data_IF_912538918466
#
_entry.id   IF_912538918466
#
_cell.length_a   1.000
_cell.length_b   1.000
_cell.length_c   1.000
_cell.angle_alpha   90.00
_cell.angle_beta   90.00
_cell.angle_gamma   90.00
#
_symmetry.space_group_name_H-M   'P 1'
#
loop_
_entity.id
_entity.type
_entity.pdbx_description
1 polymer ?
#
# COMPACT_ATOMS: atom_id res chain seq x y z
N UNK A 1 -7.31 21.91 -11.18
CA UNK A 1 -7.21 21.11 -12.58
C UNK A 1 -8.08 21.05 -13.05
N UNK A 2 -9.11 21.35 -13.36
CA UNK A 2 -10.73 20.58 -13.46
C UNK A 2 -11.04 21.77 -14.70
N UNK A 3 -10.74 23.10 -13.88
CA UNK A 3 -11.10 24.67 -14.08
C UNK A 3 -10.25 24.95 -15.31
N UNK A 4 -8.74 24.16 -15.38
CA UNK A 4 -7.72 24.36 -16.26
C UNK A 4 -7.80 23.60 -17.78
N UNK A 5 -8.24 22.41 -17.73
CA UNK A 5 -8.70 21.28 -18.79
C UNK A 5 -9.91 21.88 -19.37
N UNK A 6 -10.56 22.35 -18.69
CA UNK A 6 -11.85 23.53 -19.44
C UNK A 6 -11.52 24.39 -20.66
N UNK A 7 -10.42 25.04 -20.27
CA UNK A 7 -10.22 26.26 -21.05
C UNK A 7 -8.99 25.81 -21.93
N UNK A 8 -9.28 24.18 -22.47
CA UNK A 8 -8.49 24.21 -23.57
C UNK A 8 -6.60 24.13 -23.61
N UNK A 9 -6.45 23.95 -22.20
CA UNK A 9 -4.45 23.86 -22.10
C UNK A 9 -4.20 22.34 -22.27
N UNK A 10 -2.73 22.66 -23.15
CA UNK A 10 -2.12 21.61 -23.30
C UNK A 10 -1.86 20.58 -22.29
N UNK A 11 -2.48 19.40 -21.98
CA UNK A 11 -1.96 18.46 -21.11
C UNK A 11 -1.40 17.93 -21.18
N UNK A 12 0.18 17.41 -21.35
CA UNK A 12 1.16 16.43 -21.44
C UNK A 12 1.31 15.13 -20.70
N UNK A 13 1.12 14.20 -20.66
CA UNK A 13 0.85 12.78 -19.63
C UNK A 13 1.98 12.23 -20.00
N UNK A 14 2.49 12.50 -18.28
CA UNK A 14 3.21 11.54 -17.95
C UNK A 14 3.27 9.92 -18.07
N UNK A 15 3.80 9.12 -19.01
CA UNK A 15 3.38 7.65 -19.26
C UNK A 15 4.16 6.57 -18.31
N UNK A 16 5.40 6.84 -18.24
CA UNK A 16 6.55 6.38 -17.71
C UNK A 16 6.38 6.48 -16.07
N UNK A 17 6.77 5.24 -15.54
CA UNK A 17 6.73 5.16 -14.11
C UNK A 17 8.26 4.18 -13.57
N UNK A 18 8.40 4.95 -13.20
CA UNK A 18 10.12 3.67 -12.59
C UNK A 18 10.17 3.30 -11.17
N UNK A 19 9.00 3.04 -10.43
CA UNK A 19 8.95 3.32 -8.95
C UNK A 19 9.00 1.85 -8.76
N UNK A 20 7.60 0.88 -8.98
CA UNK A 20 7.35 -0.04 -8.47
C UNK A 20 8.35 -1.39 -9.30
N UNK A 21 8.03 -2.66 -8.55
CA UNK A 21 8.23 -3.81 -9.72
C UNK A 21 7.46 -3.42 -11.05
N UNK A 22 7.83 -4.33 -12.60
CA UNK A 22 6.73 -4.31 -13.67
C UNK A 22 5.89 -4.78 -13.23
N UNK A 23 5.36 -5.86 -12.80
CA UNK A 23 4.18 -6.51 -13.35
C UNK A 23 3.34 -6.13 -11.78
N UNK A 24 3.63 -5.22 -10.46
CA UNK A 24 2.87 -4.61 -10.17
C UNK A 24 2.02 -3.24 -10.46
N UNK A 25 1.99 -2.91 -11.23
CA UNK A 25 1.95 -1.74 -12.11
C UNK A 25 0.51 -2.40 -13.34
N UNK A 26 0.80 -3.71 -13.64
CA UNK A 26 -0.45 -4.15 -14.71
C UNK A 26 -1.90 -3.90 -14.02
N UNK A 27 -2.26 -4.21 -12.62
CA UNK A 27 -3.28 -4.20 -12.26
C UNK A 27 -3.72 -2.59 -12.34
N UNK A 28 -3.64 -1.75 -11.73
CA UNK A 28 -3.31 -0.32 -11.84
C UNK A 28 -3.74 0.15 -13.42
N UNK A 29 -2.02 0.18 -14.00
CA UNK A 29 -2.84 0.35 -15.70
C UNK A 29 -3.80 -0.18 -16.32
N UNK A 30 -4.45 -1.29 -15.70
CA UNK A 30 -5.61 -1.75 -16.60
C UNK A 30 -6.62 -0.87 -16.09
N UNK A 31 -7.17 -0.74 -14.73
CA UNK A 31 -8.24 0.07 -14.20
C UNK A 31 -7.96 1.56 -14.52
N UNK A 32 -6.69 2.87 -13.98
CA UNK A 32 -6.71 3.37 -14.23
C UNK A 32 -6.18 4.29 -15.45
N UNK A 33 -5.26 3.22 -15.99
CA UNK A 33 -4.68 4.24 -17.01
C UNK A 33 -4.78 3.77 -18.50
N UNK A 34 -5.82 2.51 -18.68
CA UNK A 34 -5.96 2.25 -19.98
C UNK A 34 -5.07 1.44 -20.89
N UNK A 35 -3.96 0.99 -20.10
CA UNK A 35 -2.87 -0.03 -20.37
C UNK A 35 -1.81 1.29 -21.19
N UNK A 36 -2.10 2.96 -20.48
CA UNK A 36 -1.01 3.32 -20.94
C UNK A 36 0.11 4.01 -20.42
N UNK A 37 0.41 3.17 -19.42
CA UNK A 37 1.19 3.27 -17.93
C UNK A 37 2.32 2.44 -18.68
N UNK A 38 3.59 2.79 -18.42
CA UNK A 38 4.75 2.25 -19.12
C UNK A 38 5.83 1.84 -17.82
N UNK A 39 6.29 0.55 -17.72
CA UNK A 39 7.25 0.76 -16.78
C UNK A 39 8.67 0.64 -17.08
N UNK A 40 9.19 2.23 -17.11
CA UNK A 40 10.67 2.85 -16.99
C UNK A 40 11.89 1.14 -16.38
N UNK A 41 11.73 0.89 -15.31
CA UNK A 41 12.52 0.41 -15.02
C UNK A 41 13.15 -1.35 -15.25
N UNK A 42 13.78 -1.56 -15.72
CA UNK A 42 13.90 -3.46 -15.61
C UNK A 42 13.57 -4.15 -14.36
N UNK A 43 12.99 -5.39 -14.62
CA UNK A 43 12.79 -6.30 -13.70
C UNK A 43 14.50 -6.33 -12.51
N UNK A 44 15.17 -6.69 -13.12
CA UNK A 44 16.20 -6.92 -12.55
C UNK A 44 16.47 -5.87 -11.63
N UNK A 45 16.23 -4.44 -11.11
CA UNK A 45 16.50 -3.58 -10.83
C UNK A 45 15.66 -3.42 -9.91
N UNK A 46 14.53 -4.35 -9.65
CA UNK A 46 13.81 -4.51 -8.78
C UNK A 46 13.27 -5.72 -8.16
N UNK A 47 14.08 -6.50 -8.35
CA UNK A 47 13.96 -7.84 -8.04
C UNK A 47 14.61 -8.50 -6.78
N UNK A 48 14.82 -7.69 -5.35
CA UNK A 48 15.10 -7.72 -4.08
C UNK A 48 14.34 -8.49 -3.17
N UNK A 49 13.18 -8.14 -3.68
CA UNK A 49 12.35 -8.88 -2.63
C UNK A 49 12.32 -10.06 -2.99
N UNK A 50 11.93 -10.90 -4.15
CA UNK A 50 11.82 -11.87 -4.71
C UNK A 50 13.26 -12.80 -4.83
N UNK A 51 14.37 -11.99 -4.50
CA UNK A 51 15.78 -12.79 -4.51
C UNK A 51 15.85 -13.31 -3.09
N UNK A 52 15.13 -12.63 -2.04
CA UNK A 52 15.48 -12.69 -0.77
C UNK A 52 14.55 -13.38 0.14
N UNK A 53 12.71 -13.20 -0.42
CA UNK A 53 11.97 -13.62 0.31
C UNK A 53 11.23 -14.70 -0.41
N UNK A 54 10.57 -15.91 -0.15
CA UNK A 54 9.89 -16.44 -0.96
C UNK A 54 7.88 -16.47 -0.83
N UNK A 55 7.93 -16.38 -2.38
CA UNK A 55 6.51 -15.76 -2.61
C UNK A 55 5.73 -16.85 -3.22
N UNK A 56 4.00 -17.13 -3.14
CA UNK A 56 3.64 -18.44 -3.10
C UNK A 56 3.63 -17.81 -5.31
N UNK A 57 3.36 -16.86 -5.85
CA UNK A 57 3.86 -16.45 -6.70
C UNK A 57 5.34 -15.85 -7.21
N UNK A 58 6.22 -16.72 -7.55
CA UNK A 58 7.89 -16.47 -7.68
C UNK A 58 8.27 -15.15 -8.94
N UNK A 59 7.40 -14.97 -9.60
CA UNK A 59 7.74 -13.84 -10.80
C UNK A 59 6.57 -12.34 -10.29
N UNK A 60 6.08 -12.08 -8.87
CA UNK A 60 5.36 -11.48 -8.19
C UNK A 60 5.93 -11.18 -7.30
N UNK A 61 6.32 -10.10 -6.17
CA UNK A 61 6.28 -9.91 -5.16
C UNK A 61 4.99 -9.17 -4.73
N UNK A 62 4.34 -10.02 -4.66
CA UNK A 62 2.82 -9.56 -3.95
C UNK A 62 2.18 -10.71 -3.24
N UNK A 63 1.37 -9.96 -2.04
CA UNK A 63 0.57 -11.12 -0.95
C UNK A 63 -0.28 -10.36 -0.84
N UNK A 64 -1.68 -11.24 -0.62
CA UNK A 64 -2.70 -10.53 -0.41
C UNK A 64 -3.05 -11.69 1.14
N UNK A 65 -2.61 -11.41 2.21
CA UNK A 65 -3.08 -11.96 3.38
C UNK A 65 -4.50 -11.97 3.82
N UNK A 66 -5.49 -12.72 4.03
CA UNK A 66 -6.68 -12.92 5.01
C UNK A 66 -6.63 -12.91 6.30
N UNK A 67 -6.86 -12.00 6.93
CA UNK A 67 -6.71 -11.90 8.37
C UNK A 67 -8.02 -11.66 9.20
N UNK A 68 -8.39 -13.32 9.59
CA UNK A 68 -9.73 -12.93 9.85
C UNK A 68 -10.23 -12.39 11.62
N UNK A 69 -9.81 -11.24 11.49
CA UNK A 69 -9.79 -10.43 12.55
C UNK A 69 -11.28 -9.78 12.96
N UNK A 70 -11.48 -9.44 14.22
CA UNK A 70 -12.81 -8.63 14.20
C UNK A 70 -12.46 -7.38 14.60
N UNK A 71 -12.88 -5.57 13.63
CA UNK A 71 -12.67 -4.38 13.76
C UNK A 71 -13.49 -4.04 14.83
N UNK A 72 -12.69 -3.40 15.77
CA UNK A 72 -13.64 -2.61 16.89
C UNK A 72 -13.50 -0.97 16.27
N UNK A 73 -15.17 -0.92 16.30
CA UNK A 73 -15.64 0.58 15.68
C UNK A 73 -14.98 1.96 17.27
N UNK A 74 -14.23 3.05 17.29
CA UNK A 74 -14.33 3.71 17.94
C UNK A 74 -15.26 4.69 17.81
N UNK A 75 -15.60 5.57 18.69
CA UNK A 75 -16.46 7.01 19.28
C UNK A 75 -16.23 7.87 18.06
N UNK A 76 -14.82 7.75 17.58
CA UNK A 76 -14.65 8.87 16.53
C UNK A 76 -15.03 8.49 15.26
N UNK A 77 -15.97 7.32 14.81
CA UNK A 77 -16.10 7.04 13.79
C UNK A 77 -14.88 6.40 12.88
N UNK A 78 -13.95 6.27 13.59
CA UNK A 78 -12.50 5.08 12.99
C UNK A 78 -12.63 3.53 13.30
N UNK A 79 -11.59 3.17 12.62
CA UNK A 79 -11.77 1.80 12.94
C UNK A 79 -10.48 0.90 13.30
N UNK A 80 -10.24 -0.26 13.91
CA UNK A 80 -9.26 -0.57 14.68
C UNK A 80 -9.58 -2.57 14.41
N UNK A 81 -8.27 -2.94 13.85
CA UNK A 81 -8.36 -4.73 13.87
C UNK A 81 -6.92 -5.48 14.94
N UNK A 82 -6.93 -5.42 15.85
CA UNK A 82 -5.74 -5.98 16.79
C UNK A 82 -4.85 -7.10 15.96
N UNK A 83 -5.77 -8.04 16.11
CA UNK A 83 -5.43 -9.20 14.81
C UNK A 83 -4.42 -8.66 13.71
N UNK A 84 -5.23 -7.97 12.67
CA UNK A 84 -4.59 -7.38 11.62
C UNK A 84 -3.07 -6.72 12.19
N UNK A 85 -3.01 -5.91 13.16
CA UNK A 85 -1.81 -5.01 13.75
C UNK A 85 -0.72 -5.84 14.22
N UNK A 86 -1.26 -7.01 14.92
CA UNK A 86 -0.15 -7.79 15.24
C UNK A 86 0.49 -8.82 13.86
N UNK A 87 -0.30 -8.96 13.24
CA UNK A 87 -0.10 -9.62 11.70
C UNK A 87 0.60 -8.78 11.11
N UNK A 88 0.28 -8.04 11.47
CA UNK A 88 1.16 -7.14 10.42
C UNK A 88 3.05 -6.94 10.90
N UNK A 89 2.96 -6.99 11.96
CA UNK A 89 4.61 -6.53 12.72
C UNK A 89 4.99 -8.00 12.96
N UNK A 90 4.17 -9.21 12.90
CA UNK A 90 5.09 -10.50 12.25
C UNK A 90 5.66 -10.75 10.74
N UNK A 91 4.73 -9.96 10.00
CA UNK A 91 5.31 -9.62 8.60
C UNK A 91 6.68 -8.94 8.23
N UNK A 92 6.90 -7.86 8.99
CA UNK A 92 7.41 -7.28 9.31
C UNK A 92 9.17 -7.74 9.36
N UNK A 93 9.03 -9.22 10.32
CA UNK A 93 10.38 -9.86 10.66
C UNK A 93 10.87 -10.19 9.56
N UNK A 94 9.92 -11.12 8.86
CA UNK A 94 10.45 -11.71 7.48
C UNK A 94 11.83 -10.94 6.55
N UNK A 95 11.26 -9.71 6.18
CA UNK A 95 12.23 -8.94 5.18
C UNK A 95 13.60 -8.74 6.66
N UNK A 96 13.25 -8.29 7.16
CA UNK A 96 14.14 -7.83 8.49
C UNK A 96 15.62 -9.37 8.90
N UNK A 97 15.02 -10.21 8.98
CA UNK A 97 16.07 -11.59 9.31
C UNK A 97 16.36 -11.92 7.97
N UNK A 98 15.95 -10.83 6.61
CA UNK A 98 17.13 -11.22 5.30
C UNK A 98 18.04 -9.96 5.02
N UNK A 99 18.34 -9.33 6.38
CA UNK A 99 19.54 -8.61 6.12
C UNK A 99 18.84 -7.23 5.98
N UNK A 100 17.52 -6.91 5.38
CA UNK A 100 16.95 -6.06 4.62
C UNK A 100 16.55 -4.79 5.83
N UNK A 101 17.06 -3.83 5.79
CA UNK A 101 16.85 -2.29 7.26
C UNK A 101 15.73 -1.87 7.30
N UNK A 102 15.08 -1.57 8.67
CA UNK A 102 14.01 -1.31 9.07
C UNK A 102 13.15 -0.07 8.48
N UNK A 103 13.93 0.66 7.79
CA UNK A 103 13.62 1.79 6.95
C UNK A 103 13.40 1.81 5.29
N UNK A 104 13.22 0.57 4.78
CA UNK A 104 13.60 0.26 4.23
C UNK A 104 11.19 -0.54 3.94
N UNK A 105 10.84 -0.84 4.76
CA UNK A 105 9.69 -1.36 5.08
C UNK A 105 9.29 -0.20 5.70
N UNK A 106 7.79 -0.26 4.99
CA UNK A 106 6.45 0.61 5.77
C UNK A 106 5.38 0.04 6.29
N UNK A 107 4.48 0.24 7.13
CA UNK A 107 2.72 -0.29 7.25
C UNK A 107 2.17 0.62 6.86
N UNK A 108 1.53 0.79 6.24
CA UNK A 108 0.43 2.13 5.79
C UNK A 108 -0.93 1.48 6.11
N UNK A 109 -1.64 2.14 7.01
CA UNK A 109 -2.98 2.25 7.15
C UNK A 109 -3.81 3.14 6.62
N UNK A 110 -5.31 2.63 6.29
CA UNK A 110 -6.69 3.46 6.13
C UNK A 110 -6.93 4.52 7.47
N UNK A 111 -6.86 3.79 8.53
CA UNK A 111 -7.28 4.20 10.06
C UNK A 111 -6.32 4.84 10.84
N UNK A 112 -6.78 5.79 11.51
CA UNK A 112 -5.82 6.67 12.21
C UNK A 112 -5.88 6.01 13.59
N UNK A 113 -7.18 4.96 14.19
CA UNK A 113 -6.86 4.36 15.42
C UNK A 113 -6.37 2.83 15.03
N UNK A 114 -6.28 2.16 14.01
CA UNK A 114 -5.68 1.09 13.25
C UNK A 114 -4.00 1.56 13.84
N UNK A 115 -3.85 2.71 13.01
CA UNK A 115 -2.39 3.24 13.38
C UNK A 115 -1.69 3.40 14.83
N UNK A 116 -2.63 3.66 15.94
CA UNK A 116 -2.01 3.84 17.25
C UNK A 116 -1.96 2.33 17.86
N UNK A 117 -2.86 1.07 17.27
CA UNK A 117 -2.80 0.24 17.66
C UNK A 117 -1.44 -0.40 17.33
N UNK A 118 -1.33 -0.29 15.73
CA UNK A 118 0.27 -1.03 15.52
C UNK A 118 1.06 -0.03 15.93
N UNK A 119 1.31 1.07 16.33
CA UNK A 119 2.38 1.86 17.16
C UNK A 119 2.57 1.20 18.39
N UNK A 120 1.30 0.78 19.34
CA UNK A 120 1.38 0.11 20.39
C UNK A 120 2.11 -1.45 20.28
N UNK A 121 1.65 -1.90 18.98
CA UNK A 121 2.33 -3.33 19.07
C UNK A 121 3.79 -3.49 18.35
N UNK A 122 4.08 -2.62 17.31
CA UNK A 122 4.89 -2.55 16.75
C UNK A 122 6.55 -2.72 17.53
N UNK A 123 5.80 -1.49 18.69
CA UNK A 123 7.50 -1.21 19.66
C UNK A 123 8.39 -0.32 18.53
N UNK A 124 9.53 -0.01 19.71
CA UNK A 124 10.28 0.88 18.87
C UNK A 124 11.27 -0.26 17.73
N UNK A 125 11.05 -0.85 16.70
CA UNK A 125 11.33 -0.64 15.66
C UNK A 125 11.29 0.48 14.85
N UNK A 126 12.44 0.68 14.27
CA UNK A 126 12.57 2.03 13.36
C UNK A 126 11.60 2.40 11.71
N UNK A 127 10.56 1.91 11.78
CA UNK A 127 9.47 1.41 10.84
C UNK A 127 8.86 2.56 10.39
N UNK A 128 8.87 2.78 9.14
CA UNK A 128 7.88 3.98 9.14
C UNK A 128 6.32 3.54 9.10
N UNK A 129 5.64 4.30 10.20
CA UNK A 129 4.36 3.69 10.20
C UNK A 129 3.50 5.14 9.94
N UNK A 130 2.27 4.80 8.64
CA UNK A 130 1.68 5.89 8.51
C UNK A 130 0.00 5.64 7.57
N UNK A 131 -0.55 6.65 8.10
CA UNK A 131 -1.81 6.61 7.39
C UNK A 131 -1.59 6.72 5.66
N UNK A 132 -2.80 6.41 5.23
CA UNK A 132 -2.75 6.70 3.62
C UNK A 132 -2.71 8.08 2.65
N UNK A 133 -3.50 8.94 3.88
CA UNK A 133 -3.58 10.71 3.75
C UNK A 133 -2.09 11.41 4.25
N UNK A 134 -1.78 10.45 5.03
CA UNK A 134 -0.08 10.96 5.30
C UNK A 134 0.74 10.80 4.92
N UNK A 135 1.08 9.67 3.67
CA UNK A 135 2.20 9.27 2.74
C UNK A 135 1.54 10.68 1.48
N UNK A 136 2.05 11.85 1.78
CA UNK A 136 2.13 12.11 0.13
C UNK A 136 4.18 12.18 0.19
N UNK A 137 4.59 11.96 -1.66
CA UNK A 137 5.90 11.63 -1.76
C UNK A 137 7.01 11.09 -1.31
N UNK A 138 6.76 9.99 -0.46
CA UNK A 138 7.54 9.37 0.09
C UNK A 138 7.62 7.68 -0.19
N UNK A 139 8.04 7.04 -0.89
CA UNK A 139 8.08 5.69 -1.31
C UNK A 139 9.19 5.05 -0.67
N UNK A 140 8.41 3.52 -0.48
CA UNK A 140 9.52 2.49 0.14
C UNK A 140 9.49 1.55 -0.59
N UNK A 141 10.53 0.38 -0.11
CA UNK A 141 11.02 -0.55 -0.91
C UNK A 141 9.92 -1.71 -0.78
N UNK A 142 9.15 -1.83 0.24
CA UNK A 142 8.48 -2.56 1.12
C UNK A 142 7.33 -1.99 1.90
N UNK A 143 5.88 -2.19 1.36
CA UNK A 143 5.00 -1.61 1.90
C UNK A 143 4.01 -2.78 2.33
N UNK A 144 3.30 -2.79 3.88
CA UNK A 144 2.49 -3.26 4.15
C UNK A 144 1.15 -2.86 3.97
N UNK A 145 0.19 -2.76 3.63
CA UNK A 145 -1.07 -2.25 3.58
C UNK A 145 -2.18 -2.68 4.69
N UNK A 146 -2.46 -2.67 5.76
CA UNK A 146 -3.78 -3.06 6.41
C UNK A 146 -5.17 -1.90 6.31
N UNK A 147 -6.03 -2.86 6.03
CA UNK A 147 -7.25 -2.75 4.98
C UNK A 147 -8.13 -2.66 6.42
N UNK A 148 -7.53 -2.91 7.58
CA UNK A 148 -8.94 -3.04 8.90
C UNK A 148 -10.07 -3.34 8.79
N UNK A 149 -11.21 -2.99 7.78
CA UNK A 149 -12.09 -3.73 7.82
C UNK A 149 -12.01 -4.97 7.36
N UNK A 150 -13.26 -5.75 8.11
CA UNK A 150 -13.37 -7.08 7.39
C UNK A 150 -14.93 -7.32 7.00
N UNK A 151 -15.55 -6.81 6.79
CA UNK A 151 -16.69 -5.97 5.94
C UNK A 151 -16.60 -4.77 5.37
N UNK A 152 -17.12 -4.65 4.16
CA UNK A 152 -17.74 -3.33 3.25
C UNK A 152 -19.42 -3.09 3.43
N UNK A 153 -20.20 -3.02 4.34
CA UNK A 153 -21.46 -2.08 4.29
C UNK A 153 -21.61 -1.29 2.59
N UNK A 154 -21.84 -1.82 1.22
CA UNK A 154 -21.96 -1.24 -0.01
C UNK A 154 -22.66 0.03 -0.02
N UNK A 155 -22.98 0.44 1.23
CA UNK A 155 -24.02 1.63 1.75
C UNK A 155 -23.18 2.44 2.18
N UNK A 156 -22.02 2.44 2.90
CA UNK A 156 -21.05 3.20 3.71
C UNK A 156 -19.28 3.32 3.15
N UNK A 157 -19.43 2.32 1.88
CA UNK A 157 -17.85 2.33 1.20
C UNK A 157 -17.61 3.88 0.70
N UNK A 158 -18.32 4.92 1.44
CA UNK A 158 -17.36 6.06 0.72
C UNK A 158 -16.08 6.57 0.83
N UNK A 159 -14.95 6.09 1.60
CA UNK A 159 -13.30 5.91 1.92
C UNK A 159 -13.30 5.40 1.16
N UNK A 160 -13.39 3.62 0.60
CA UNK A 160 -12.69 2.77 0.48
C UNK A 160 -13.09 2.56 -1.55
N UNK A 161 -14.16 3.11 -1.44
CA UNK A 161 -14.57 3.19 -2.99
C UNK A 161 -14.49 4.40 -3.90
N UNK A 162 -13.43 5.37 -3.10
CA UNK A 162 -12.79 6.07 -4.16
C UNK A 162 -10.90 5.55 -5.05
N UNK A 163 -11.84 5.41 -6.15
CA UNK A 163 -10.69 4.91 -7.17
C UNK A 163 -8.94 5.52 -7.12
N UNK A 164 -9.17 6.63 -6.58
CA UNK A 164 -7.82 7.54 -6.30
C UNK A 164 -7.17 7.39 -5.62
N UNK A 165 -8.20 6.51 -4.41
CA UNK A 165 -7.35 6.18 -2.96
C UNK A 165 -6.79 5.13 -3.25
N UNK A 166 -7.19 3.93 -4.03
CA UNK A 166 -6.57 2.40 -4.20
C UNK A 166 -5.66 2.65 -4.76
N UNK A 167 -5.58 3.32 -6.14
CA UNK A 167 -4.39 3.75 -6.84
C UNK A 167 -3.33 3.95 -6.34
N UNK A 168 -3.13 5.90 -5.92
CA UNK A 168 -2.19 5.87 -4.63
C UNK A 168 -1.48 4.89 -3.75
N UNK A 169 -2.20 3.32 -3.59
CA UNK A 169 -1.85 2.46 -2.53
C UNK A 169 -1.22 1.51 -3.30
N UNK A 170 -1.58 1.44 -4.55
CA UNK A 170 -1.11 -0.03 -4.73
C UNK A 170 0.24 0.41 -5.90
N UNK A 171 0.52 1.66 -6.29
CA UNK A 171 1.83 1.93 -6.78
C UNK A 171 3.11 2.74 -5.78
N UNK A 172 3.03 2.17 -4.82
CA UNK A 172 3.72 2.52 -3.99
C UNK A 172 4.89 1.63 -3.23
#
# INVERSE_FOLDING_TARGET
>A
MELLIAEDVPVAPLRTTFRAYPGLNDLSNSIFYEGALVSGTPVENRCLLLERITFPNPSLPFLFIDVPGTPVWSTNGSHSNELEASTSCELVTAPLSKNIPPKSVAIITFYKEQLRVVERVAGHHQIYLHTVDSVQGRERDIVILLTTRTSIQVDRAEFLDEPIHLNVNVVR
#
